data_IF_319176011932
#
_entry.id   IF_319176011932
#
_cell.length_a   1.000
_cell.length_b   1.000
_cell.length_c   1.000
_cell.angle_alpha   90.00
_cell.angle_beta   90.00
_cell.angle_gamma   90.00
#
_symmetry.space_group_name_H-M   'P 1'
#
loop_
_entity.id
_entity.type
_entity.pdbx_description
1 polymer ?
#
# COMPACT_ATOMS: atom_id res chain seq x y z
N UNK A 1 -0.86 35.83 -1.47
CA UNK A 1 -0.76 34.98 -0.05
C UNK A 1 -1.94 33.93 0.36
N UNK A 2 -3.09 34.29 0.02
CA UNK A 2 -4.10 33.13 0.49
C UNK A 2 -4.11 31.84 0.05
N UNK A 3 -3.58 32.36 -1.19
CA UNK A 3 -3.26 30.87 -2.14
C UNK A 3 -2.35 30.36 -1.86
N UNK A 4 -1.25 30.61 -1.43
CA UNK A 4 0.16 30.09 -1.24
C UNK A 4 -0.10 29.25 0.24
N UNK A 5 -0.84 29.60 1.38
CA UNK A 5 -0.95 29.21 2.67
C UNK A 5 -1.68 28.33 2.65
N UNK A 6 -3.01 27.84 1.69
CA UNK A 6 -4.07 27.28 1.58
C UNK A 6 -3.06 26.42 0.90
N UNK A 7 -2.50 25.86 -0.45
CA UNK A 7 -1.91 24.83 -0.88
C UNK A 7 -0.29 24.62 -0.23
N UNK A 8 0.42 25.12 0.91
CA UNK A 8 1.13 24.78 2.04
C UNK A 8 0.73 24.06 2.74
N UNK A 9 -0.78 24.50 3.51
CA UNK A 9 -1.96 23.58 4.50
C UNK A 9 -2.06 22.69 4.32
N UNK A 10 -2.63 22.09 2.52
CA UNK A 10 -3.41 20.87 2.15
C UNK A 10 -2.18 20.08 1.68
N UNK A 11 -0.64 20.43 1.52
CA UNK A 11 0.59 19.66 1.31
C UNK A 11 1.22 19.50 3.10
N UNK A 12 1.08 20.18 3.43
CA UNK A 12 1.95 20.13 5.33
C UNK A 12 0.69 19.31 5.83
N UNK A 13 -0.27 18.92 5.33
CA UNK A 13 -1.10 18.35 6.46
C UNK A 13 -0.71 16.68 6.92
N UNK A 14 -0.28 15.83 5.83
CA UNK A 14 0.27 14.03 6.39
C UNK A 14 1.63 14.75 7.45
N UNK A 15 2.37 15.81 6.42
CA UNK A 15 3.42 15.79 7.87
C UNK A 15 2.77 16.04 9.32
N UNK A 16 2.29 17.07 9.18
CA UNK A 16 1.61 17.43 10.62
C UNK A 16 1.20 16.29 11.53
N UNK A 17 0.13 15.63 11.03
CA UNK A 17 -0.21 14.05 10.99
C UNK A 17 0.87 13.34 11.61
N UNK A 18 1.65 13.15 10.65
CA UNK A 18 3.18 12.32 11.63
C UNK A 18 3.10 12.72 12.93
N UNK A 19 4.05 14.26 12.38
CA UNK A 19 4.72 14.62 13.99
C UNK A 19 3.60 14.66 14.90
N UNK A 20 2.32 15.21 15.13
CA UNK A 20 1.36 14.68 15.93
C UNK A 20 1.43 13.11 16.71
N UNK A 21 0.93 11.96 15.87
CA UNK A 21 1.44 10.77 16.01
C UNK A 21 2.89 10.52 16.81
N UNK A 22 3.54 10.67 16.37
CA UNK A 22 5.29 10.56 16.99
C UNK A 22 4.90 11.08 18.55
N UNK A 23 4.62 12.70 18.38
CA UNK A 23 4.58 13.42 19.52
C UNK A 23 3.26 12.33 20.76
N UNK A 24 2.47 12.24 20.08
CA UNK A 24 1.53 10.81 20.91
C UNK A 24 2.38 9.88 21.60
N UNK A 25 3.22 9.24 20.92
CA UNK A 25 3.59 8.07 21.08
C UNK A 25 4.93 8.45 22.22
N UNK A 26 5.63 9.45 21.96
CA UNK A 26 6.77 10.37 22.51
C UNK A 26 7.03 10.97 24.15
N UNK A 27 5.40 11.41 24.91
CA UNK A 27 4.75 11.86 25.79
C UNK A 27 4.88 10.61 26.90
N UNK A 28 4.60 9.51 26.92
CA UNK A 28 4.48 8.72 27.95
C UNK A 28 6.19 8.93 28.75
N UNK A 29 6.02 8.68 29.89
CA UNK A 29 7.62 8.36 30.36
C UNK A 29 8.04 7.00 29.36
N UNK A 30 7.08 6.09 29.85
CA UNK A 30 7.44 4.31 29.65
C UNK A 30 7.95 3.88 28.76
N UNK A 31 7.18 5.06 27.54
CA UNK A 31 7.87 4.44 25.91
C UNK A 31 8.80 5.19 25.33
N UNK A 32 8.94 6.68 26.19
CA UNK A 32 9.52 7.89 25.49
C UNK A 32 10.94 7.14 25.47
N UNK A 33 11.48 6.50 26.07
CA UNK A 33 13.21 5.87 26.09
C UNK A 33 13.47 4.69 25.01
N UNK A 34 12.14 4.08 24.76
CA UNK A 34 12.42 2.73 23.65
C UNK A 34 11.78 3.50 22.03
N UNK A 35 10.93 4.65 22.23
CA UNK A 35 10.04 4.42 20.97
C UNK A 35 11.18 5.90 20.09
N UNK A 36 11.83 6.17 20.98
CA UNK A 36 12.81 7.30 20.18
C UNK A 36 14.08 7.02 19.89
N UNK A 37 14.49 5.36 20.35
CA UNK A 37 15.34 5.01 19.50
C UNK A 37 15.74 5.00 18.07
N UNK A 38 17.11 5.09 17.59
CA UNK A 38 17.36 4.76 16.45
C UNK A 38 17.08 3.05 15.78
N UNK A 39 17.08 2.23 16.88
CA UNK A 39 16.63 0.79 16.26
C UNK A 39 15.26 0.54 16.23
N UNK A 40 14.13 1.51 16.51
CA UNK A 40 12.80 1.27 16.94
C UNK A 40 12.64 2.03 15.30
N UNK A 41 13.15 3.25 15.50
CA UNK A 41 12.86 3.87 14.04
C UNK A 41 12.78 3.33 12.92
N UNK A 42 14.40 2.13 12.84
CA UNK A 42 14.62 1.15 11.86
C UNK A 42 13.69 0.26 11.38
N UNK A 43 13.27 -0.39 12.59
CA UNK A 43 11.62 -1.40 12.91
C UNK A 43 10.74 -0.25 12.25
N UNK A 44 10.15 0.83 12.68
CA UNK A 44 9.04 1.49 11.72
C UNK A 44 9.25 1.30 10.63
N UNK A 45 10.27 2.20 9.86
CA UNK A 45 11.04 1.99 8.19
C UNK A 45 10.81 0.57 7.86
N UNK A 46 11.23 -0.08 8.22
CA UNK A 46 11.03 -1.98 7.71
C UNK A 46 9.72 -2.26 8.00
N UNK A 47 8.62 -1.87 8.66
CA UNK A 47 7.56 -2.32 8.88
C UNK A 47 6.77 -1.79 7.58
N UNK A 48 7.11 -0.17 7.37
CA UNK A 48 6.31 0.58 6.21
C UNK A 48 6.76 0.44 5.13
N UNK A 49 8.15 -0.59 4.48
CA UNK A 49 8.08 -0.83 3.34
C UNK A 49 6.48 -1.51 2.80
N UNK A 50 5.81 -2.31 3.55
CA UNK A 50 4.99 -3.36 2.50
C UNK A 50 3.79 -2.40 2.37
N UNK A 51 3.43 -1.84 3.31
CA UNK A 51 2.34 -0.63 3.29
C UNK A 51 2.36 0.59 1.98
N UNK A 52 3.84 0.75 2.07
CA UNK A 52 4.23 1.87 1.76
C UNK A 52 4.50 1.37 0.07
N UNK A 53 4.59 0.19 -0.32
CA UNK A 53 4.92 -0.46 -1.79
C UNK A 53 3.24 -0.96 -1.80
N UNK A 54 2.37 -1.10 -1.42
CA UNK A 54 0.78 -1.80 -1.48
C UNK A 54 0.18 -0.04 -1.62
N UNK A 55 0.77 1.04 -1.03
CA UNK A 55 0.06 2.12 -1.29
C UNK A 55 0.58 3.18 -2.26
N UNK A 56 1.55 2.77 -2.98
CA UNK A 56 2.00 3.15 -4.40
C UNK A 56 0.91 2.51 -5.52
N UNK A 57 0.87 1.60 -5.30
CA UNK A 57 -0.43 0.86 -6.19
C UNK A 57 -1.55 1.32 -6.16
N UNK A 58 -2.36 1.37 -5.10
CA UNK A 58 -3.75 1.91 -4.26
C UNK A 58 -3.61 3.43 -4.90
N UNK A 59 -2.64 4.52 -4.41
CA UNK A 59 -2.25 5.73 -4.94
C UNK A 59 -3.17 5.84 -6.45
N UNK A 60 -2.44 4.89 -7.07
CA UNK A 60 -2.83 4.79 -8.56
C UNK A 60 -4.34 4.65 -8.77
N UNK A 61 -4.69 3.69 -8.11
CA UNK A 61 -5.84 3.27 -8.04
C UNK A 61 -6.92 4.07 -7.60
N UNK A 62 -7.02 4.58 -6.29
CA UNK A 62 -7.93 5.82 -5.92
C UNK A 62 -7.96 7.12 -6.56
N UNK A 63 -6.90 7.55 -7.40
CA UNK A 63 -6.37 8.64 -7.86
C UNK A 63 -7.61 8.51 -9.22
N UNK A 64 -7.27 6.89 -9.94
CA UNK A 64 -8.48 7.09 -11.20
C UNK A 64 -9.54 6.57 -10.78
N UNK A 65 -9.91 6.56 -9.86
CA UNK A 65 -11.82 6.61 -8.57
C UNK A 65 -11.95 5.51 -8.61
N UNK A 66 -11.32 4.40 -8.48
CA UNK A 66 -11.06 3.10 -7.74
C UNK A 66 -11.08 2.86 -6.55
N UNK A 67 -11.47 1.46 -6.11
CA UNK A 67 -10.55 0.77 -4.49
C UNK A 67 -10.77 -0.33 -4.87
N UNK A 68 -8.81 -1.10 -4.80
CA UNK A 68 -9.09 -2.43 -4.54
C UNK A 68 -8.99 -3.24 -2.71
N UNK A 69 -9.86 -3.93 -2.79
CA UNK A 69 -9.85 -4.67 -1.17
C UNK A 69 -9.03 -5.75 -1.68
N UNK A 70 -8.59 -6.23 -2.86
CA UNK A 70 -8.27 -7.73 -3.18
C UNK A 70 -6.43 -7.50 -2.44
N UNK A 71 -6.08 -6.11 -2.15
CA UNK A 71 -4.63 -5.88 -1.80
C UNK A 71 -4.08 -7.14 -0.82
N UNK A 72 -4.98 -6.97 0.26
CA UNK A 72 -4.08 -8.25 1.43
C UNK A 72 -4.12 -9.42 1.46
N UNK A 73 -5.31 -10.04 0.57
CA UNK A 73 -4.99 -11.07 -0.01
C UNK A 73 -4.42 -11.32 -1.34
N UNK A 74 -4.37 -10.59 -2.04
CA UNK A 74 -2.78 -10.70 -3.55
C UNK A 74 -1.75 -10.80 -2.53
N UNK A 75 -1.58 -10.39 -1.77
CA UNK A 75 -0.07 -10.21 -0.56
C UNK A 75 0.07 -12.22 -0.14
N UNK A 76 -0.87 -11.86 0.57
CA UNK A 76 -1.03 -13.82 1.61
C UNK A 76 -0.62 -14.56 -0.24
N UNK A 77 -1.60 -14.87 -0.98
CA UNK A 77 -1.67 -15.88 -2.42
C UNK A 77 -0.28 -15.46 -2.78
N UNK A 78 0.07 -14.31 -3.26
CA UNK A 78 1.61 -14.14 -3.98
C UNK A 78 3.35 -14.76 -2.60
N UNK A 79 2.66 -14.31 -1.70
CA UNK A 79 3.39 -14.91 -0.55
C UNK A 79 3.55 -17.02 -0.49
N UNK A 80 2.69 -17.60 -0.37
CA UNK A 80 1.97 -18.35 -0.66
C UNK A 80 3.22 -19.56 -2.09
N UNK A 81 2.48 -18.54 -3.00
CA UNK A 81 3.27 -19.11 -4.22
C UNK A 81 5.17 -18.84 -4.14
N UNK A 82 5.47 -17.59 -3.91
CA UNK A 82 7.18 -17.62 -3.10
C UNK A 82 7.34 -18.32 -2.79
N UNK A 83 7.01 -18.84 -1.27
CA UNK A 83 6.83 -20.25 -0.24
C UNK A 83 7.55 -21.09 -1.21
N UNK A 84 6.68 -21.47 -1.94
CA UNK A 84 6.03 -22.61 -2.32
C UNK A 84 7.59 -23.26 -3.65
N UNK A 85 7.64 -22.04 -4.39
CA UNK A 85 8.65 -21.82 -5.01
C UNK A 85 10.25 -21.80 -4.58
N UNK A 86 10.23 -21.15 -3.34
CA UNK A 86 11.54 -21.70 -2.59
C UNK A 86 11.73 -22.77 -2.15
N UNK A 87 10.67 -23.40 -1.80
CA UNK A 87 10.77 -25.15 -1.20
C UNK A 87 11.49 -26.14 -2.35
N UNK A 88 10.70 -25.33 -3.48
CA UNK A 88 10.93 -26.19 -5.01
C UNK A 88 12.11 -25.84 -5.57
N UNK A 89 13.30 -25.43 -4.66
CA UNK A 89 14.74 -24.70 -5.03
C UNK A 89 14.95 -23.81 -5.94
N UNK A 90 13.86 -23.30 -6.51
CA UNK A 90 13.83 -21.96 -7.50
C UNK A 90 14.79 -20.99 -6.97
N UNK A 91 15.20 -20.32 -7.62
CA UNK A 91 16.32 -19.68 -7.57
C UNK A 91 15.78 -17.93 -7.13
N UNK A 92 16.33 -16.84 -6.23
CA UNK A 92 15.86 -15.29 -6.06
C UNK A 92 15.24 -14.89 -6.98
N UNK A 93 15.61 -14.62 -8.34
CA UNK A 93 15.50 -14.24 -9.24
C UNK A 93 13.86 -14.46 -10.22
N UNK A 94 13.69 -16.05 -10.02
CA UNK A 94 12.45 -16.56 -10.83
C UNK A 94 11.60 -16.49 -9.59
N UNK A 95 11.62 -16.59 -8.57
CA UNK A 95 11.03 -16.32 -7.23
C UNK A 95 10.26 -14.96 -7.01
N UNK A 96 11.31 -13.67 -7.38
CA UNK A 96 10.84 -12.18 -7.58
C UNK A 96 10.06 -12.12 -8.70
N UNK A 97 10.73 -12.58 -9.78
CA UNK A 97 9.84 -12.09 -11.12
C UNK A 97 8.37 -13.36 -11.08
N UNK A 98 8.45 -14.34 -10.95
CA UNK A 98 7.15 -15.15 -10.58
C UNK A 98 6.28 -14.62 -9.31
N UNK A 99 7.01 -14.05 -8.35
CA UNK A 99 5.51 -13.48 -7.49
C UNK A 99 5.21 -11.68 -8.12
N UNK A 100 5.86 -10.96 -8.60
CA UNK A 100 5.39 -9.92 -9.22
C UNK A 100 3.99 -10.40 -10.23
N UNK A 101 4.82 -11.02 -10.84
CA UNK A 101 3.96 -11.35 -12.20
C UNK A 101 2.50 -11.79 -11.86
N UNK A 102 1.97 -13.21 -10.85
CA UNK A 102 0.95 -13.30 -10.19
C UNK A 102 0.37 -12.14 -9.53
N UNK A 103 0.99 -11.35 -9.07
CA UNK A 103 0.03 -9.96 -8.51
C UNK A 103 -0.33 -9.17 -9.40
N UNK A 104 0.82 -8.91 -10.66
CA UNK A 104 0.02 -8.26 -11.92
C UNK A 104 -1.08 -9.29 -12.74
N UNK A 105 -1.27 -10.38 -12.87
CA UNK A 105 -1.81 -11.13 -13.44
C UNK A 105 -3.20 -10.73 -12.56
N UNK A 106 -3.48 -10.81 -11.14
CA UNK A 106 -4.39 -10.42 -10.30
C UNK A 106 -5.11 -9.73 -10.73
N UNK A 107 -4.33 -8.32 -10.77
CA UNK A 107 -4.70 -6.85 -11.20
C UNK A 107 -5.33 -7.17 -12.47
N UNK A 108 -4.66 -7.64 -13.59
CA UNK A 108 -5.36 -7.79 -14.97
C UNK A 108 -6.34 -8.36 -14.81
N UNK A 109 -7.19 -9.46 -14.10
CA UNK A 109 -8.05 -9.65 -13.65
C UNK A 109 -9.22 -9.29 -12.75
N UNK A 110 -8.48 -8.50 -12.04
CA UNK A 110 -9.60 -7.48 -11.63
C UNK A 110 -9.71 -6.07 -12.98
N UNK A 111 -8.68 -5.47 -13.31
CA UNK A 111 -8.65 -4.46 -14.25
C UNK A 111 -9.50 -4.65 -15.64
N UNK A 112 -10.04 -5.80 -16.37
CA UNK A 112 -10.33 -6.88 -17.27
C UNK A 112 -11.93 -6.74 -16.47
N UNK A 113 -12.59 -7.39 -15.32
CA UNK A 113 -13.56 -7.64 -14.78
C UNK A 113 -14.43 -6.15 -14.78
N UNK A 114 -13.55 -5.23 -14.29
CA UNK A 114 -13.83 -4.01 -13.79
C UNK A 114 -13.97 -3.08 -15.11
N UNK A 115 -13.38 -3.18 -16.38
CA UNK A 115 -13.36 -2.35 -17.51
C UNK A 115 -14.51 -3.25 -18.82
N UNK A 116 -14.78 -4.74 -18.66
CA UNK A 116 -15.30 -5.49 -19.73
C UNK A 116 -16.73 -5.63 -18.95
N UNK A 117 -16.57 -5.66 -17.62
CA UNK A 117 -18.30 -5.87 -17.18
C UNK A 117 -19.02 -4.81 -17.00
N UNK A 118 -18.04 -3.45 -16.37
CA UNK A 118 -18.64 -2.60 -16.68
C UNK A 118 -19.08 -2.02 -14.51
N UNK A 119 -18.49 -2.87 -13.75
CA UNK A 119 -19.51 -3.17 -13.07
C UNK A 119 -17.78 -2.18 -11.71
N UNK A 120 -18.97 -1.91 -10.31
CA UNK A 120 -18.17 -0.64 -9.61
C UNK A 120 -16.49 -1.83 -9.19
N UNK A 121 -15.49 -1.52 -9.31
CA UNK A 121 -14.24 -1.92 -8.80
C UNK A 121 -14.15 -2.47 -7.23
N UNK A 122 -15.07 -2.00 -6.63
CA UNK A 122 -15.16 -2.21 -4.88
C UNK A 122 -15.94 -3.71 -4.98
N UNK A 123 -16.97 -4.06 -6.00
CA UNK A 123 -17.21 -5.29 -5.72
C UNK A 123 -16.68 -6.12 -6.46
N UNK A 124 -15.41 -6.11 -7.73
CA UNK A 124 -15.02 -7.23 -8.01
C UNK A 124 -14.35 -7.28 -6.89
N UNK A 125 -13.30 -6.46 -6.81
CA UNK A 125 -11.84 -5.98 -6.00
C UNK A 125 -12.44 -7.12 -4.60
N UNK A 126 -13.39 -7.08 -3.92
CA UNK A 126 -14.71 -7.54 -3.01
C UNK A 126 -14.22 -8.73 -3.37
N UNK A 127 -14.44 -9.89 -4.45
CA UNK A 127 -14.67 -10.81 -4.67
C UNK A 127 -13.74 -11.30 -4.70
N UNK A 128 -12.77 -10.97 -5.54
CA UNK A 128 -11.34 -11.13 -5.97
C UNK A 128 -10.86 -11.59 -4.39
N UNK A 129 -10.63 -10.28 -3.48
CA UNK A 129 -10.34 -10.89 -2.01
C UNK A 129 -11.02 -12.05 -1.37
N UNK A 130 -12.00 -12.79 -1.57
CA UNK A 130 -12.55 -13.87 -1.50
C UNK A 130 -11.65 -14.90 -1.88
N UNK A 131 -11.81 -14.63 -3.45
CA UNK A 131 -11.43 -15.94 -4.41
C UNK A 131 -9.58 -15.84 -3.71
N UNK A 132 -9.05 -15.04 -3.96
CA UNK A 132 -7.63 -15.24 -3.64
C UNK A 132 -6.77 -15.04 -2.64
N UNK A 133 -7.68 -15.21 -1.40
CA UNK A 133 -8.00 -15.74 -0.36
C UNK A 133 -8.10 -17.34 0.36
N UNK A 134 -8.73 -17.64 -0.76
CA UNK A 134 -9.23 -18.92 -0.55
C UNK A 134 -8.42 -19.78 -1.36
N UNK A 135 -7.91 -19.33 -2.56
CA UNK A 135 -6.81 -19.81 -3.76
C UNK A 135 -5.87 -20.17 -2.50
N UNK A 136 -5.04 -18.86 -1.57
CA UNK A 136 -4.15 -19.12 -1.11
C UNK A 136 -4.13 -19.69 -0.23
N UNK A 137 -5.37 -20.54 0.53
CA UNK A 137 -5.66 -21.15 1.67
C UNK A 137 -5.63 -22.90 0.93
N UNK A 138 -6.25 -23.09 -0.16
CA UNK A 138 -5.71 -24.27 -0.84
C UNK A 138 -4.63 -24.59 -1.38
N UNK A 139 -3.87 -24.05 -2.03
CA UNK A 139 -2.34 -24.00 -2.25
C UNK A 139 -1.63 -24.49 -1.14
N UNK A 140 -2.08 -24.09 0.07
CA UNK A 140 -1.04 -23.87 1.61
C UNK A 140 -1.95 -25.07 2.46
N UNK A 141 -2.75 -25.73 1.50
CA UNK A 141 -3.12 -26.94 2.59
C UNK A 141 -3.75 -25.97 3.76
N UNK A 142 -4.44 -24.60 4.02
CA UNK A 142 -4.20 -24.09 4.93
C UNK A 142 -3.25 -24.15 6.16
N UNK A 143 -2.42 -24.34 5.83
CA UNK A 143 -1.58 -24.18 6.65
C UNK A 143 -0.31 -22.90 5.92
N UNK A 144 0.98 -22.63 7.14
CA UNK A 144 1.70 -21.47 7.01
C UNK A 144 3.15 -22.70 6.27
N UNK A 145 3.34 -22.14 5.06
CA UNK A 145 4.71 -22.71 3.78
C UNK A 145 5.91 -22.48 4.34
N UNK A 146 6.22 -22.84 5.47
CA UNK A 146 7.83 -22.83 5.63
C UNK A 146 8.78 -23.32 4.53
N UNK A 147 9.81 -22.30 4.35
CA UNK A 147 10.99 -22.72 4.35
C UNK A 147 12.18 -22.61 4.29
N UNK A 148 13.47 -23.27 4.05
CA UNK A 148 14.90 -22.66 4.11
C UNK A 148 15.30 -21.67 3.81
N UNK A 149 16.40 -21.08 4.42
CA UNK A 149 17.32 -20.31 3.94
C UNK A 149 17.36 -19.78 2.26
N UNK A 150 16.66 -18.61 2.34
CA UNK A 150 16.86 -18.09 1.12
C UNK A 150 17.61 -16.74 0.57
N UNK A 151 18.41 -16.83 0.13
CA UNK A 151 18.82 -15.06 -0.22
C UNK A 151 17.87 -13.70 -0.28
N UNK A 152 16.69 -14.27 -0.24
CA UNK A 152 15.50 -12.85 -0.19
C UNK A 152 15.24 -12.62 1.14
N UNK A 153 15.44 -13.66 2.07
CA UNK A 153 15.20 -13.36 3.41
C UNK A 153 16.08 -11.91 3.97
N UNK A 154 17.79 -11.78 3.46
CA UNK A 154 18.37 -10.66 3.67
C UNK A 154 17.91 -9.17 2.90
N UNK A 155 17.41 -9.67 2.41
CA UNK A 155 16.30 -7.83 1.94
C UNK A 155 15.77 -7.36 2.80
N UNK A 156 15.00 -7.82 4.05
CA UNK A 156 14.33 -7.18 4.85
C UNK A 156 15.45 -7.22 6.30
N UNK A 157 16.50 -8.00 6.47
CA UNK A 157 17.43 -7.63 7.67
C UNK A 157 18.72 -7.02 7.38
N UNK A 158 18.88 -6.00 8.42
CA UNK A 158 19.97 -5.17 8.35
C UNK A 158 21.50 -5.84 8.01
N UNK A 159 21.80 -7.21 8.27
CA UNK A 159 23.31 -7.55 7.77
C UNK A 159 23.73 -7.46 6.68
N UNK A 160 22.94 -6.77 5.73
CA UNK A 160 23.85 -6.42 4.47
C UNK A 160 24.90 -5.45 4.36
N UNK A 161 26.31 -5.01 3.91
CA UNK A 161 27.20 -4.24 4.15
C UNK A 161 26.69 -2.93 3.24
N UNK A 162 25.66 -3.45 1.99
CA UNK A 162 25.20 -2.02 1.51
C UNK A 162 24.27 -1.28 2.45
N UNK A 163 23.22 -1.71 3.40
CA UNK A 163 22.21 -1.58 4.76
C UNK A 163 22.92 -1.35 5.79
N UNK A 164 23.77 -0.97 6.20
CA UNK A 164 24.12 -0.29 7.61
C UNK A 164 22.97 0.55 8.49
N UNK A 165 22.15 1.44 7.46
CA UNK A 165 21.57 2.56 8.36
C UNK A 165 20.09 1.85 7.72
N UNK A 166 19.47 1.44 6.96
CA UNK A 166 18.24 0.51 6.52
C UNK A 166 18.61 -0.34 5.50
N UNK A 167 17.17 -1.19 5.73
CA UNK A 167 17.15 -2.45 4.94
C UNK A 167 17.30 -2.61 3.74
N UNK A 168 17.30 -3.25 2.85
CA UNK A 168 17.33 -2.80 1.05
C UNK A 168 15.73 -2.79 0.98
N UNK A 169 14.85 -2.73 1.72
CA UNK A 169 13.49 -3.16 1.26
C UNK A 169 12.90 -1.44 1.59
N UNK A 170 13.81 -0.28 2.38
CA UNK A 170 13.36 0.82 2.51
C UNK A 170 13.66 1.16 1.42
N UNK A 171 15.30 1.12 0.88
CA UNK A 171 16.10 1.87 -0.46
C UNK A 171 14.72 1.72 -1.69
N UNK A 172 14.62 0.30 -1.86
CA UNK A 172 13.37 -0.01 -3.16
C UNK A 172 12.19 0.82 -2.91
N UNK A 173 11.76 1.04 -1.44
CA UNK A 173 10.46 1.67 -1.73
C UNK A 173 10.59 3.11 -1.86
N UNK A 174 11.67 3.20 -1.46
CA UNK A 174 11.65 5.28 -1.60
C UNK A 174 11.98 5.42 -2.83
N UNK A 175 12.86 4.52 -3.89
CA UNK A 175 12.88 4.49 -5.80
C UNK A 175 11.97 4.58 -6.10
N UNK A 176 11.13 3.45 -5.73
CA UNK A 176 9.64 3.19 -6.52
C UNK A 176 8.72 4.23 -5.84
N UNK A 177 8.88 4.61 -5.37
CA UNK A 177 8.30 6.13 -4.84
C UNK A 177 8.52 7.33 -5.47
N UNK A 178 9.85 7.47 -5.81
CA UNK A 178 10.03 8.68 -7.09
C UNK A 178 9.96 8.07 -8.25
N UNK A 179 9.88 7.35 -8.82
CA UNK A 179 9.94 6.97 -9.84
C UNK A 179 7.91 6.73 -10.20
N UNK A 180 7.31 6.58 -9.41
CA UNK A 180 5.81 6.36 -9.50
C UNK A 180 5.35 8.04 -9.57
N UNK A 181 6.04 8.52 -8.13
CA UNK A 181 5.78 10.13 -8.32
C UNK A 181 6.44 10.66 -9.97
N UNK A 182 7.42 10.33 -10.73
CA UNK A 182 7.69 10.67 -11.94
C UNK A 182 6.99 10.21 -12.93
N UNK A 183 6.52 9.10 -13.15
CA UNK A 183 5.10 8.70 -13.75
C UNK A 183 4.00 9.33 -13.83
N UNK A 184 3.54 9.51 -12.47
CA UNK A 184 2.01 10.26 -12.57
C UNK A 184 2.25 11.60 -12.88
N UNK A 185 3.61 12.43 -12.49
CA UNK A 185 3.80 13.80 -12.85
C UNK A 185 3.53 14.20 -13.82
N UNK A 186 4.94 13.59 -14.47
CA UNK A 186 5.42 14.04 -15.95
C UNK A 186 5.22 13.17 -17.18
N UNK A 187 4.34 11.92 -17.11
CA UNK A 187 4.08 11.34 -18.64
C UNK A 187 2.69 11.56 -18.62
N UNK A 188 2.00 11.16 -19.96
CA UNK A 188 0.96 11.11 -20.65
C UNK A 188 0.06 10.22 -19.49
N UNK A 189 0.35 8.78 -19.23
CA UNK A 189 -0.09 8.04 -18.43
C UNK A 189 -0.54 8.61 -17.08
N UNK A 190 0.17 9.40 -16.52
CA UNK A 190 -0.20 10.00 -15.39
C UNK A 190 -1.33 11.18 -15.44
N UNK A 191 -1.24 11.67 -16.60
CA UNK A 191 -2.10 13.06 -17.03
C UNK A 191 -3.42 12.41 -17.27
N UNK A 192 -3.47 11.10 -17.88
CA UNK A 192 -4.91 10.11 -17.53
C UNK A 192 -5.22 9.68 -17.06
N UNK A 193 -4.57 9.29 -16.04
CA UNK A 193 -5.06 8.34 -14.38
C UNK A 193 -5.86 9.60 -14.06
N UNK A 194 -5.32 11.49 -13.87
CA UNK A 194 -6.17 11.89 -12.78
C UNK A 194 -6.86 12.60 -13.76
N UNK A 195 -7.05 12.78 -14.93
CA UNK A 195 -8.44 12.86 -16.34
C UNK A 195 -9.70 12.04 -15.26
N UNK A 196 -9.10 10.64 -15.92
CA UNK A 196 -9.84 9.66 -15.69
C UNK A 196 -10.96 9.63 -14.16
N UNK A 197 -10.15 9.76 -13.00
CA UNK A 197 -10.83 10.23 -11.79
C UNK A 197 -11.65 11.40 -11.61
N UNK A 198 -11.19 12.60 -12.02
CA UNK A 198 -11.92 13.15 -12.38
C UNK A 198 -13.23 13.38 -12.93
N UNK A 199 -13.00 12.59 -13.85
CA UNK A 199 -14.74 12.40 -14.99
C UNK A 199 -14.31 11.41 -15.69
N UNK A 200 -14.74 10.48 -15.68
CA UNK A 200 -14.44 9.25 -16.49
C UNK A 200 -15.45 9.24 -18.03
N UNK A 201 -17.10 10.09 -17.59
CA UNK A 201 -17.37 11.09 -19.20
C UNK A 201 -16.60 11.38 -19.39
N UNK A 202 -15.96 12.98 -19.33
CA UNK A 202 -15.50 13.31 -20.07
C UNK A 202 -14.01 13.17 -20.91
N UNK A 203 -13.14 11.83 -19.99
CA UNK A 203 -12.04 11.44 -20.42
C UNK A 203 -12.06 11.18 -21.41
N UNK A 204 -13.58 10.00 -21.65
CA UNK A 204 -13.59 9.17 -22.92
C UNK A 204 -14.18 10.08 -24.14
N UNK A 205 -14.84 11.67 -23.89
CA UNK A 205 -15.13 12.14 -25.08
C UNK A 205 -13.84 13.02 -25.20
N UNK A 206 -12.73 13.03 -24.71
CA UNK A 206 -11.54 13.71 -24.89
C UNK A 206 -10.48 12.58 -25.40
N UNK A 207 -11.62 11.30 -25.58
CA UNK A 207 -10.02 10.08 -26.65
C UNK A 207 -9.41 9.46 -26.06
N UNK A 208 -9.71 9.87 -24.27
CA UNK A 208 -8.67 8.97 -23.29
C UNK A 208 -9.39 7.27 -23.64
N UNK A 209 -8.42 5.95 -23.94
CA UNK A 209 -8.69 4.80 -23.46
C UNK A 209 -9.08 4.30 -22.54
N UNK A 210 -10.36 4.76 -21.61
CA UNK A 210 -10.42 4.55 -20.25
C UNK A 210 -10.77 2.74 -20.12
N UNK A 211 -11.29 2.02 -21.10
CA UNK A 211 -10.92 0.54 -20.64
C UNK A 211 -9.34 -0.34 -20.69
N UNK A 212 -8.92 0.34 -21.32
CA UNK A 212 -7.29 0.49 -20.97
C UNK A 212 -6.74 0.89 -20.24
N UNK A 213 -6.84 2.13 -19.98
CA UNK A 213 -6.30 2.38 -18.92
C UNK A 213 -6.32 2.13 -17.68
N UNK A 214 -7.96 1.60 -17.26
CA UNK A 214 -8.07 0.92 -16.01
C UNK A 214 -7.56 -0.39 -16.07
N UNK A 215 -7.51 -1.05 -16.78
CA UNK A 215 -6.82 -2.52 -16.87
C UNK A 215 -5.28 -2.42 -16.80
N UNK A 216 -4.45 -1.01 -17.17
CA UNK A 216 -3.01 -1.05 -17.11
C UNK A 216 -2.98 -0.61 -15.58
N UNK A 217 -3.39 0.17 -14.77
CA UNK A 217 -3.37 0.73 -13.76
C UNK A 217 -4.02 -0.67 -12.67
N UNK A 218 -4.77 -1.67 -12.64
CA UNK A 218 -5.11 -2.60 -11.81
C UNK A 218 -3.51 -3.25 -12.55
N UNK A 219 -3.54 -3.68 -13.48
CA UNK A 219 -1.72 -4.64 -13.38
C UNK A 219 -0.62 -3.95 -12.84
N UNK A 220 -0.18 -2.73 -13.25
CA UNK A 220 0.45 -2.29 -12.46
C UNK A 220 0.71 -2.49 -10.61
N UNK A 221 -0.68 -2.22 -10.06
CA UNK A 221 -0.80 -1.60 -8.98
C UNK A 221 -0.81 -3.31 -8.44
N UNK A 222 -1.09 -4.46 -9.17
CA UNK A 222 -0.83 -5.88 -8.40
C UNK A 222 0.51 -6.31 -8.77
N UNK A 223 1.44 -5.48 -9.72
CA UNK A 223 2.68 -5.69 -9.51
C UNK A 223 3.83 -5.17 -8.43
N UNK A 224 3.08 -4.27 -7.69
CA UNK A 224 3.25 -3.38 -6.58
C UNK A 224 2.99 -4.16 -5.34
N UNK A 225 1.49 -4.96 -5.47
CA UNK A 225 1.56 -5.64 -4.11
C UNK A 225 1.94 -7.21 -4.41
N UNK A 226 2.09 -7.57 -5.49
CA UNK A 226 3.12 -8.77 -5.54
C UNK A 226 4.63 -8.08 -5.20
N UNK A 227 5.35 -7.06 -5.22
CA UNK A 227 6.48 -6.30 -4.88
C UNK A 227 6.42 -6.51 -3.35
N UNK A 228 4.80 -5.62 -2.56
CA UNK A 228 5.03 -6.26 -1.03
C UNK A 228 5.00 -7.37 -0.55
N UNK A 229 4.37 -8.64 -1.22
CA UNK A 229 4.46 -10.02 -0.65
C UNK A 229 6.00 -10.39 -0.75
N UNK A 230 6.92 -10.13 -1.49
CA UNK A 230 7.82 -10.64 -1.93
C UNK A 230 9.15 -10.05 -0.27
N UNK A 231 8.66 -8.53 -0.03
CA UNK A 231 9.08 -8.20 1.37
C UNK A 231 8.40 -8.52 2.52
N UNK A 232 7.45 -9.17 2.35
CA UNK A 232 6.27 -9.87 3.47
C UNK A 232 6.74 -11.13 3.54
N UNK A 233 7.02 -11.93 2.60
CA UNK A 233 8.06 -13.11 2.68
C UNK A 233 9.39 -13.32 3.19
N UNK A 234 10.06 -12.23 2.88
CA UNK A 234 11.89 -11.90 3.27
C UNK A 234 10.95 -11.84 4.63
N UNK A 235 10.71 -10.99 5.36
CA UNK A 235 10.19 -10.50 6.91
C UNK A 235 9.87 -12.12 8.07
N UNK A 236 8.43 -12.94 7.42
CA UNK A 236 7.95 -13.75 8.38
C UNK A 236 8.72 -14.95 7.56
N UNK A 237 9.92 -15.03 6.34
CA UNK A 237 10.47 -16.45 6.29
C UNK A 237 9.84 -17.61 5.94
N UNK A 238 8.31 -17.31 5.33
CA UNK A 238 7.09 -18.47 5.36
C UNK A 238 6.19 -17.69 4.60
N UNK A 239 5.54 -18.59 3.66
CA UNK A 239 4.36 -18.03 3.28
C UNK A 239 3.18 -18.29 3.98
N UNK A 240 2.11 -17.49 4.64
CA UNK A 240 0.79 -17.51 5.22
C UNK A 240 -0.11 -17.22 4.22
N UNK A 241 -1.21 -17.84 3.97
CA UNK A 241 -2.06 -17.43 3.31
C UNK A 241 -3.10 -16.92 4.49
N UNK A 242 -3.12 -16.98 5.68
CA UNK A 242 -3.44 -15.93 6.45
C UNK A 242 -3.58 -14.55 6.69
N UNK A 243 -2.11 -14.17 6.32
CA UNK A 243 -1.27 -12.79 6.62
C UNK A 243 -2.12 -11.83 5.91
N UNK A 244 -1.61 -10.76 6.22
CA UNK A 244 -2.64 -9.69 5.95
C UNK A 244 -3.74 -9.52 5.53
N UNK A 245 -4.40 -9.79 6.65
CA UNK A 245 -5.72 -9.64 6.98
C UNK A 245 -5.93 -8.11 7.76
N UNK A 246 -6.64 -7.67 7.29
CA UNK A 246 -6.89 -5.81 7.62
C UNK A 246 -5.78 -5.10 6.96
N UNK A 247 -4.87 -5.48 6.41
CA UNK A 247 -4.03 -4.42 5.52
C UNK A 247 -4.49 -3.85 4.23
N UNK A 248 -5.46 -4.45 3.47
CA UNK A 248 -6.44 -3.20 2.48
C UNK A 248 -6.55 -2.03 3.35
N UNK A 249 -7.11 -2.52 4.62
CA UNK A 249 -7.90 -0.80 5.44
C UNK A 249 -6.26 -0.08 5.68
N UNK A 250 -5.30 -0.51 6.12
CA UNK A 250 -3.87 0.26 6.36
C UNK A 250 -3.60 1.01 5.22
N UNK A 251 -3.52 0.41 4.14
CA UNK A 251 -2.97 1.24 2.75
C UNK A 251 -4.03 1.86 2.04
N UNK A 252 -5.02 1.97 2.15
CA UNK A 252 -6.26 2.48 2.32
C UNK A 252 -6.05 3.87 2.74
N UNK A 253 -6.32 3.79 4.22
CA UNK A 253 -5.56 4.95 5.24
C UNK A 253 -5.18 5.72 4.93
N UNK A 254 -3.68 5.00 4.18
CA UNK A 254 -1.94 5.64 4.31
C UNK A 254 -2.32 6.24 3.36
N UNK A 255 -2.96 6.09 2.21
CA UNK A 255 -3.34 7.00 0.77
C UNK A 255 -4.56 8.44 0.61
N UNK A 256 -5.78 7.96 1.57
CA UNK A 256 -6.32 8.94 1.97
C UNK A 256 -5.88 9.64 2.91
N UNK A 257 -5.13 9.73 4.19
CA UNK A 257 -4.42 10.38 4.76
C UNK A 257 -3.46 11.18 4.05
N UNK A 258 -2.52 10.79 3.80
CA UNK A 258 -2.12 11.13 2.64
C UNK A 258 -2.73 12.18 1.59
N UNK A 259 -3.73 12.40 1.43
CA UNK A 259 -4.10 13.58 1.06
C UNK A 259 -5.04 13.17 -0.10
N UNK A 260 -4.83 11.72 -0.56
CA UNK A 260 -5.67 11.21 -2.18
C UNK A 260 -7.13 11.25 -1.94
N UNK A 261 -8.15 11.90 -2.74
CA UNK A 261 -9.35 11.66 -2.70
C UNK A 261 -10.04 10.62 -3.17
N UNK A 262 -10.90 9.90 -2.09
CA UNK A 262 -12.26 8.59 -2.75
C UNK A 262 -12.59 8.92 -3.62
N UNK A 263 -12.82 9.95 -4.20
CA UNK A 263 -14.06 10.48 -5.79
C UNK A 263 -13.24 10.52 -6.70
N UNK A 264 -11.62 10.08 -6.50
CA UNK A 264 -10.71 10.38 -7.84
C UNK A 264 -10.06 11.86 -8.55
N UNK A 265 -9.34 11.88 -9.18
CA UNK A 265 -8.80 12.85 -9.52
C UNK A 265 -7.84 14.10 -8.38
N UNK A 266 -8.07 13.44 -7.16
CA UNK A 266 -6.36 14.35 -6.38
C UNK A 266 -5.79 13.20 -5.67
N UNK A 267 -4.48 13.20 -5.45
CA UNK A 267 -3.50 12.88 -4.77
C UNK A 267 -2.42 13.04 -5.26
N UNK A 268 -1.43 12.22 -4.41
CA UNK A 268 0.12 12.66 -4.41
C UNK A 268 0.54 11.28 -3.83
N UNK A 269 1.95 10.49 -4.66
CA UNK A 269 2.82 9.57 -3.70
C UNK A 269 3.56 10.34 -2.64
N UNK A 270 4.37 10.80 -2.71
CA UNK A 270 4.65 11.68 -1.24
C UNK A 270 4.11 11.30 -0.09
N UNK A 271 2.63 12.10 -0.35
CA UNK A 271 1.33 12.13 0.65
C UNK A 271 1.25 10.45 0.91
N UNK A 272 0.62 9.74 0.18
CA UNK A 272 0.60 8.41 0.44
C UNK A 272 1.85 7.67 1.03
N UNK A 273 3.00 8.02 0.91
CA UNK A 273 4.30 7.44 1.25
C UNK A 273 4.38 8.06 2.63
N UNK A 274 3.87 8.96 3.11
CA UNK A 274 3.89 9.87 4.51
C UNK A 274 2.91 9.20 5.87
N UNK A 275 1.88 8.84 4.55
CA UNK A 275 0.46 8.27 5.54
C UNK A 275 0.95 6.61 6.03
N UNK A 276 1.63 5.74 4.71
CA UNK A 276 2.24 5.02 5.26
C UNK A 276 3.08 4.83 6.54
N UNK A 277 3.89 5.76 6.69
CA UNK A 277 4.63 6.06 8.00
C UNK A 277 3.78 6.31 8.88
N UNK A 278 2.55 6.78 8.61
CA UNK A 278 1.92 7.40 9.90
C UNK A 278 1.38 5.71 10.30
N UNK A 279 0.67 4.74 9.42
CA UNK A 279 0.27 3.81 9.56
C UNK A 279 1.29 2.69 10.68
N UNK A 280 2.58 2.69 9.73
CA UNK A 280 3.64 2.24 10.36
C UNK A 280 3.55 2.77 12.06
N UNK A 281 4.20 3.81 12.08
CA UNK A 281 4.61 4.75 13.97
C UNK A 281 3.10 4.24 14.37
N UNK A 282 1.99 4.24 14.27
CA UNK A 282 0.71 3.93 15.01
C UNK A 282 0.80 2.55 15.66
N UNK A 283 1.03 1.56 14.65
CA UNK A 283 1.15 0.23 14.75
C UNK A 283 1.63 -0.10 15.71
N UNK A 284 3.60 0.26 15.60
CA UNK A 284 4.27 0.51 16.37
C UNK A 284 4.63 0.58 17.65
N UNK A 285 3.83 1.87 17.81
CA UNK A 285 3.53 3.06 19.02
C UNK A 285 2.59 2.40 19.91
N UNK A 286 1.75 1.91 19.27
CA UNK A 286 0.30 1.50 19.77
C UNK A 286 1.14 -0.70 20.33
N UNK A 287 1.86 -1.15 19.71
CA UNK A 287 2.81 -2.17 20.09
C UNK A 287 3.25 -1.68 21.63
N UNK A 288 4.13 -0.86 21.16
CA UNK A 288 5.36 -0.47 22.41
C UNK A 288 4.55 -0.35 23.79
N UNK A 289 3.26 0.64 23.31
CA UNK A 289 2.30 1.04 24.75
C UNK A 289 1.35 -1.14 25.39
N UNK A 290 2.08 -1.52 24.86
CA UNK A 290 0.91 -3.10 25.22
C UNK A 290 -0.43 -3.32 24.82
N UNK A 291 -0.94 -2.03 24.09
CA UNK A 291 -2.26 -2.30 23.38
C UNK A 291 -2.71 -3.42 22.92
N UNK A 292 -3.70 -4.43 22.74
CA UNK A 292 -4.45 -5.18 22.45
C UNK A 292 -4.46 -4.74 21.25
N UNK A 293 -4.31 -6.11 19.84
CA UNK A 293 -3.96 -5.66 18.62
C UNK A 293 -6.23 -5.23 18.36
N UNK A 294 -7.51 -5.58 19.34
CA UNK A 294 -8.64 -5.39 18.47
C UNK A 294 -8.63 -3.98 19.36
N UNK A 295 -7.53 -3.05 19.86
CA UNK A 295 -7.76 -1.73 19.84
C UNK A 295 -6.89 -0.98 19.10
N UNK A 296 -6.00 -1.32 18.39
CA UNK A 296 -5.40 -0.82 17.29
C UNK A 296 -6.34 -1.03 16.01
N UNK A 297 -6.91 -1.96 15.74
CA UNK A 297 -8.09 -1.88 14.77
C UNK A 297 -8.97 -1.05 15.02
N UNK A 298 -9.67 -0.16 16.42
CA UNK A 298 -11.12 0.24 16.68
C UNK A 298 -10.08 1.73 16.22
N UNK A 299 -9.05 2.05 16.70
CA UNK A 299 -8.62 2.92 16.36
C UNK A 299 -8.27 3.23 14.32
N UNK A 300 -7.25 2.51 13.98
CA UNK A 300 -7.35 2.35 12.45
C UNK A 300 -9.32 2.50 12.24
N UNK A 301 -9.63 2.18 12.08
CA UNK A 301 -11.36 2.51 11.99
C UNK A 301 -11.62 3.76 12.26
N UNK A 302 -11.36 4.08 13.03
CA UNK A 302 -11.64 5.75 13.48
C UNK A 302 -11.43 6.41 12.84
N UNK A 303 -9.95 6.71 12.52
CA UNK A 303 -8.93 7.06 11.72
C UNK A 303 -9.14 7.53 10.29
N UNK A 304 -9.54 6.15 9.50
CA UNK A 304 -10.47 5.99 8.25
C UNK A 304 -11.48 6.88 8.31
N UNK A 305 -12.47 6.76 9.28
CA UNK A 305 -13.87 7.54 9.27
C UNK A 305 -13.42 8.79 9.39
N UNK A 306 -12.25 9.46 10.22
CA UNK A 306 -12.31 10.91 10.36
C UNK A 306 -11.46 11.15 8.91
N UNK A 307 -10.69 10.89 8.49
CA UNK A 307 -9.98 11.03 7.31
C UNK A 307 -10.62 11.02 6.09
N UNK A 308 -11.79 10.49 5.57
CA UNK A 308 -12.86 10.08 4.80
C UNK A 308 -13.94 11.43 5.38
N UNK A 309 -14.17 11.69 6.50
CA UNK A 309 -15.33 12.85 6.51
C UNK A 309 -14.31 14.10 6.52
N UNK A 310 -12.75 14.50 6.44
CA UNK A 310 -12.25 15.83 6.16
C UNK A 310 -12.31 16.23 4.81
N UNK A 311 -12.00 14.46 4.21
CA UNK A 311 -12.15 14.58 2.65
C UNK A 311 -13.21 15.05 2.02
N UNK A 312 -14.14 14.40 2.73
CA UNK A 312 -15.79 15.60 2.21
C UNK A 312 -15.62 17.01 2.60
N UNK A 313 -15.73 17.29 3.54
CA UNK A 313 -15.55 18.86 3.49
C UNK A 313 -14.71 19.12 3.35
N UNK A 314 -13.70 19.06 2.85
CA UNK A 314 -12.50 19.36 1.74
C UNK A 314 -13.38 19.70 0.53
N UNK A 315 -13.89 18.99 -0.38
CA UNK A 315 -14.54 18.58 -1.69
C UNK A 315 -15.78 19.74 -1.44
N UNK A 316 -16.94 19.32 -0.45
CA UNK A 316 -18.07 20.66 -0.16
C UNK A 316 -17.51 22.15 -0.38
N UNK A 317 -16.48 22.47 0.06
CA UNK A 317 -16.00 23.70 0.30
C UNK A 317 -15.55 24.09 -1.18
N UNK A 318 -15.02 23.76 -1.75
CA UNK A 318 -14.50 23.38 -3.32
C UNK A 318 -15.42 23.13 -4.34
N UNK A 319 -16.49 23.12 -4.58
CA UNK A 319 -17.69 23.43 -5.10
C UNK A 319 -18.80 24.81 -4.99
N UNK A 320 -18.50 25.26 -3.36
CA UNK A 320 -19.36 26.31 -3.52
C UNK A 320 -18.62 27.45 -3.60
#
# INVERSE_FOLDING_TARGET
MKATLKTILAQGGPFIGLLLVIGLFSLPAETREFFLTYNNFKIIFTQTVIVALGALGMTMIIVSGGIDLSVGSTIALTSVVGALLIQHGWGPVSVLVTVIASGGFIGLLNGSAIAGLRMTPFIITLGTLGVARGTAKWMADNQTVNYDSSPINGWMTTADPFSRALPTGVWVAIVLALLTSLLLRHTVFGRHIFALGSNEATARLCGIPTARLKVLIYVLAGCFFGLASVFQLARLRQGDPTVAVGLELDIIASVIIGGASLSGGVGTILGSMIGALIMAVLRNGSQQMGWPTYFQEIIIGLVIIVAVFLDRLRQGRAAA
#
